data_IF_673550545022
#
_entry.id   IF_673550545022
#
_cell.length_a   1.000
_cell.length_b   1.000
_cell.length_c   1.000
_cell.angle_alpha   90.00
_cell.angle_beta   90.00
_cell.angle_gamma   90.00
#
_symmetry.space_group_name_H-M   'P 1'
#
loop_
_entity.id
_entity.type
_entity.pdbx_description
1 polymer ?
#
# COMPACT_ATOMS: atom_id res chain seq x y z
N UNK A 1 5.80 2.95 -12.18
CA UNK A 1 6.53 3.70 -10.86
C UNK A 1 5.84 4.52 -10.17
N UNK A 2 6.13 4.17 -9.01
CA UNK A 2 5.12 4.36 -7.84
C UNK A 2 5.44 5.65 -7.52
N UNK A 3 4.64 6.58 -7.75
CA UNK A 3 5.41 7.99 -7.25
C UNK A 3 4.73 8.72 -5.88
N UNK A 4 4.75 9.87 -5.86
CA UNK A 4 4.43 10.42 -4.27
C UNK A 4 2.91 10.64 -4.33
N UNK A 5 2.20 10.75 -5.44
CA UNK A 5 0.46 10.87 -6.16
C UNK A 5 0.07 9.66 -5.73
N UNK A 6 0.71 8.29 -5.96
CA UNK A 6 0.52 7.29 -5.55
C UNK A 6 0.10 6.71 -4.26
N UNK A 7 1.62 7.10 -3.30
CA UNK A 7 2.09 6.60 -2.28
C UNK A 7 0.77 8.04 -1.37
N UNK A 8 0.66 9.15 -1.43
CA UNK A 8 -0.86 9.90 -1.26
C UNK A 8 -2.46 9.00 -1.45
N UNK A 9 -2.43 8.92 -2.64
CA UNK A 9 -3.85 8.06 -2.52
C UNK A 9 -3.82 6.70 -1.80
N UNK A 10 -2.92 6.40 -1.07
CA UNK A 10 -2.85 4.80 -0.73
C UNK A 10 -1.98 4.79 0.19
N UNK A 11 -2.51 6.22 1.33
CA UNK A 11 -1.36 6.51 2.55
C UNK A 11 -1.80 5.65 4.32
N UNK A 12 -0.90 4.80 4.39
CA UNK A 12 -1.78 4.31 5.12
C UNK A 12 -2.08 2.80 5.11
N UNK A 13 -2.13 2.39 3.66
CA UNK A 13 -2.70 1.16 3.05
C UNK A 13 -1.27 0.20 2.66
N UNK A 14 -1.62 -1.38 3.17
CA UNK A 14 -0.81 -2.64 1.80
C UNK A 14 -1.39 -2.12 1.15
N UNK A 15 -0.48 -2.39 0.16
CA UNK A 15 -0.27 -2.26 -1.46
C UNK A 15 0.32 -3.23 -1.94
N UNK A 16 -0.03 -4.42 -3.06
CA UNK A 16 0.32 -5.47 -3.87
C UNK A 16 1.20 -4.78 -4.99
N UNK A 17 2.27 -4.90 -4.87
CA UNK A 17 2.97 -4.52 -6.23
C UNK A 17 3.99 -5.27 -7.32
N UNK A 18 3.09 -5.33 -8.68
CA UNK A 18 3.68 -6.25 -9.86
C UNK A 18 4.34 -5.06 -10.81
N UNK A 19 5.35 -5.66 -11.39
CA UNK A 19 6.08 -4.41 -12.23
C UNK A 19 6.19 -3.36 -12.11
N UNK A 20 6.36 -2.66 -10.67
CA UNK A 20 6.10 -1.41 -10.41
C UNK A 20 5.30 -0.44 -10.59
N UNK A 21 4.05 -1.70 -10.35
CA UNK A 21 2.74 -0.77 -10.32
C UNK A 21 1.67 -1.35 -9.07
N UNK A 22 0.99 -0.60 -8.68
CA UNK A 22 0.02 -1.49 -7.61
C UNK A 22 -1.12 -1.77 -8.14
N UNK A 23 -1.08 -2.75 -7.82
CA UNK A 23 -2.40 -3.75 -8.49
C UNK A 23 -3.61 -4.15 -7.58
N UNK A 24 -3.29 -4.25 -6.10
CA UNK A 24 -3.94 -4.20 -5.59
C UNK A 24 -3.90 -3.36 -3.73
N UNK A 25 -4.88 -2.82 -3.03
CA UNK A 25 -4.30 -2.33 -1.99
C UNK A 25 -5.77 -2.30 -1.01
N UNK A 26 -4.91 -2.57 0.55
CA UNK A 26 -5.97 -2.54 1.59
C UNK A 26 -5.67 -2.06 2.47
N UNK A 27 -6.02 -1.59 4.09
CA UNK A 27 -6.50 -1.33 5.13
C UNK A 27 -5.33 -2.72 6.06
N UNK A 28 -6.24 -3.61 5.30
CA UNK A 28 -6.26 -5.41 6.10
C UNK A 28 -4.60 -6.23 5.64
N UNK A 29 -3.99 -6.37 6.18
CA UNK A 29 -2.92 -7.43 5.65
C UNK A 29 -3.54 -8.59 4.84
N UNK A 30 -4.29 -9.10 6.23
CA UNK A 30 -4.91 -10.70 5.71
C UNK A 30 -4.99 -10.88 4.26
N UNK A 31 -6.24 -9.96 3.55
CA UNK A 31 -6.68 -9.78 2.46
C UNK A 31 -5.41 -9.38 0.98
N UNK A 32 -4.33 -8.67 1.55
CA UNK A 32 -3.32 -8.70 0.63
C UNK A 32 -2.39 -9.75 0.85
N UNK A 33 -2.53 -10.72 1.65
CA UNK A 33 -1.91 -11.62 1.49
C UNK A 33 -2.43 -12.69 1.02
N UNK A 34 -4.00 -13.14 1.09
CA UNK A 34 -4.80 -13.68 0.30
C UNK A 34 -4.43 -13.57 -1.28
N UNK A 35 -4.87 -11.96 -1.62
CA UNK A 35 -5.16 -11.63 -3.20
C UNK A 35 -3.34 -11.88 -3.88
N UNK A 36 -2.19 -12.07 -3.11
CA UNK A 36 -0.82 -12.20 -3.37
C UNK A 36 -1.00 -14.06 -3.89
N UNK A 37 -1.87 -14.53 -2.87
CA UNK A 37 -1.52 -16.04 -3.56
C UNK A 37 -1.59 -16.54 -5.01
N UNK A 38 -2.38 -15.78 -5.50
CA UNK A 38 -2.62 -15.45 -6.69
C UNK A 38 -1.48 -14.98 -7.85
N UNK A 39 -1.04 -14.84 -6.83
CA UNK A 39 0.42 -14.21 -8.13
C UNK A 39 1.94 -15.46 -7.60
N UNK A 40 2.91 -15.30 -8.95
CA UNK A 40 4.15 -15.72 -8.29
C UNK A 40 4.85 -15.58 -7.29
N UNK A 41 5.38 -15.94 -6.20
CA UNK A 41 6.00 -14.76 -4.96
C UNK A 41 7.16 -14.17 -5.04
N UNK A 42 7.84 -14.80 -6.03
CA UNK A 42 9.07 -13.91 -6.79
C UNK A 42 8.57 -12.57 -7.99
N UNK A 43 7.59 -12.70 -8.30
CA UNK A 43 7.06 -11.53 -9.17
C UNK A 43 6.28 -10.45 -8.60
N UNK A 44 5.39 -10.44 -7.42
CA UNK A 44 4.70 -9.52 -6.05
C UNK A 44 5.56 -9.66 -5.60
N UNK A 45 5.07 -8.08 -4.79
CA UNK A 45 5.77 -7.36 -3.63
C UNK A 45 4.84 -6.92 -2.56
N UNK A 46 4.60 -7.30 -1.26
CA UNK A 46 3.44 -6.58 -0.44
C UNK A 46 4.60 -5.59 0.62
N UNK A 47 4.05 -4.16 0.16
CA UNK A 47 4.57 -3.00 0.83
C UNK A 47 3.20 -2.07 2.21
N UNK A 48 3.72 -1.48 3.27
CA UNK A 48 3.32 -0.45 3.69
C UNK A 48 3.25 0.83 3.50
N UNK A 49 2.55 1.42 2.69
CA UNK A 49 2.86 2.56 2.51
C UNK A 49 2.46 4.18 4.09
N UNK A 50 3.70 4.63 3.98
CA UNK A 50 3.32 5.03 5.45
C UNK A 50 1.91 6.08 5.45
N UNK A 51 1.43 6.51 6.91
CA UNK A 51 0.20 6.87 7.14
C UNK A 51 0.67 8.75 6.70
N UNK A 52 -0.08 9.18 5.88
CA UNK A 52 -0.27 10.98 6.12
C UNK A 52 0.40 11.34 7.57
N UNK A 53 1.02 12.08 8.29
CA UNK A 53 1.12 12.28 9.60
C UNK A 53 0.16 13.21 9.98
N UNK A 54 -1.07 12.81 10.69
CA UNK A 54 -2.17 13.25 11.25
C UNK A 54 -1.37 14.89 11.72
N UNK A 55 -1.89 15.70 11.39
CA UNK A 55 -1.70 17.05 11.79
C UNK A 55 -2.08 16.98 13.15
N UNK A 56 -1.06 17.08 14.30
CA UNK A 56 -1.96 17.32 15.81
C UNK A 56 -2.66 18.26 15.81
N UNK A 57 -3.93 18.39 15.79
CA UNK A 57 -4.70 19.23 16.49
C UNK A 57 -4.28 20.03 17.45
N UNK A 58 -3.05 20.76 17.54
CA UNK A 58 -2.72 21.87 18.18
C UNK A 58 -3.32 22.93 17.79
N UNK A 59 -3.94 23.76 18.79
CA UNK A 59 -4.88 24.68 18.89
C UNK A 59 -6.08 25.03 18.78
N UNK A 60 -6.90 24.21 19.50
CA UNK A 60 -7.90 24.99 20.12
C UNK A 60 -7.83 25.39 21.34
#
# INVERSE_FOLDING_TARGET
MIDVDEMERFSGEWVLILEDKVINHSYNLEEMLKVAEDYPPEKVTIAKFPSKPSTPHLFD
#
